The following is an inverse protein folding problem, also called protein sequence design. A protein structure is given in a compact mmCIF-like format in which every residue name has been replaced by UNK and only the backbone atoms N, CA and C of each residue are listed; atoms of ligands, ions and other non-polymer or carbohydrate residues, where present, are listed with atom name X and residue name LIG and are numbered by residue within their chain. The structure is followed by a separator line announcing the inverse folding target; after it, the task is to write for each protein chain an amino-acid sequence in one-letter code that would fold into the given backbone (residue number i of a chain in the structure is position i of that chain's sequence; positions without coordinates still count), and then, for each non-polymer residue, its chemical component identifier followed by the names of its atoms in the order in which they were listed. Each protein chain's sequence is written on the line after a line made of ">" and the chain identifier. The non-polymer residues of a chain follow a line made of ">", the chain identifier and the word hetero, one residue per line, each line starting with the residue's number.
data_IF_981714197313
#
_entry.id   IF_981714197313
#
_cell.length_a   1.000
_cell.length_b   1.000
_cell.length_c   1.000
_cell.angle_alpha   90.00
_cell.angle_beta   90.00
_cell.angle_gamma   90.00
#
_symmetry.space_group_name_H-M   'P 1'
#
loop_
_entity.id
_entity.type
_entity.pdbx_description
1 polymer ?
#
# COMPACT_ATOMS: atom_id res chain seq x y z
N UNK A 1 1.03 -11.59 -5.44
CA UNK A 1 0.60 -10.21 -3.91
C UNK A 1 0.88 -9.10 -3.97
N UNK A 2 0.31 -7.80 -3.69
CA UNK A 2 0.83 -7.13 -3.72
C UNK A 2 2.03 -6.51 -2.92
N UNK A 3 3.13 -5.67 -3.19
CA UNK A 3 4.08 -5.21 -2.58
C UNK A 3 4.45 -3.90 -1.93
N UNK A 4 3.50 -3.22 -2.74
CA UNK A 4 3.39 -1.62 -2.73
C UNK A 4 2.73 -1.38 -1.14
N UNK A 5 2.96 -0.20 -0.72
CA UNK A 5 2.24 0.48 0.47
C UNK A 5 1.49 1.86 0.03
N UNK A 6 0.56 2.00 0.07
CA UNK A 6 -0.49 3.05 -0.22
C UNK A 6 -0.35 4.50 1.04
N UNK A 7 0.13 5.32 0.37
CA UNK A 7 -0.02 6.87 1.30
C UNK A 7 -0.84 7.54 0.87
N UNK A 8 -1.79 7.79 1.73
CA UNK A 8 -3.59 8.71 1.53
C UNK A 8 -3.09 9.84 2.42
N UNK A 9 -3.48 11.23 2.33
CA UNK A 9 -4.16 11.96 2.96
C UNK A 9 -5.38 12.13 3.60
N UNK A 10 -6.03 11.28 2.86
CA UNK A 10 -7.66 10.76 3.86
C UNK A 10 -7.37 9.43 4.16
N UNK A 11 -8.37 9.28 5.34
CA UNK A 11 -8.78 8.44 6.04
C UNK A 11 -9.12 7.48 4.96
N UNK A 12 -9.00 6.23 5.34
CA UNK A 12 -9.49 5.04 4.49
C UNK A 12 -11.02 4.43 6.08
N UNK A 13 -11.73 4.01 5.44
CA UNK A 13 -12.83 2.81 6.01
C UNK A 13 -12.79 1.99 4.94
N UNK A 14 -12.54 0.66 6.04
CA UNK A 14 -13.03 -0.53 5.94
C UNK A 14 -13.50 -1.24 6.56
N UNK A 15 -14.51 -2.51 5.68
CA UNK A 15 -15.48 -3.29 6.41
C UNK A 15 -14.95 -4.48 6.08
N UNK A 16 -14.99 -5.65 6.14
CA UNK A 16 -14.54 -6.63 6.05
C UNK A 16 -15.96 -7.96 5.51
N UNK A 17 -16.81 -7.74 5.02
CA UNK A 17 -18.11 -8.66 4.35
C UNK A 17 -17.68 -9.98 4.59
N UNK A 18 -16.91 -10.49 3.72
CA UNK A 18 -16.79 -11.92 3.76
C UNK A 18 -15.18 -12.36 3.55
N UNK A 19 -14.91 -13.46 4.70
CA UNK A 19 -13.24 -13.46 5.09
C UNK A 19 -12.77 -12.92 5.90
N UNK A 20 -11.13 -12.93 5.41
CA UNK A 20 -10.24 -12.08 6.48
C UNK A 20 -9.36 -11.42 5.58
N UNK A 21 -8.87 -10.26 6.04
CA UNK A 21 -7.97 -9.22 5.08
C UNK A 21 -6.67 -9.21 6.09
N UNK A 22 -5.35 -8.96 5.92
CA UNK A 22 -4.70 -8.41 6.18
C UNK A 22 -3.84 -7.43 5.50
N UNK A 23 -4.66 -5.87 6.49
CA UNK A 23 -3.52 -5.04 6.49
C UNK A 23 -2.52 -4.61 6.87
N UNK A 24 -1.75 -4.75 6.42
CA UNK A 24 0.46 -4.29 6.24
C UNK A 24 0.26 -2.85 6.53
N UNK A 25 1.03 -2.30 7.31
CA UNK A 25 1.50 -0.76 8.12
C UNK A 25 2.50 -0.46 8.18
N UNK A 26 3.02 0.60 7.75
CA UNK A 26 4.41 1.19 8.44
C UNK A 26 3.73 2.11 9.35
N UNK A 27 3.90 2.15 11.04
CA UNK A 27 3.62 2.89 11.81
C UNK A 27 4.90 3.17 12.48
N UNK A 28 4.60 5.01 12.71
CA UNK A 28 5.91 5.07 13.21
C UNK A 28 7.29 4.65 12.58
N UNK A 29 7.64 4.15 11.85
CA UNK A 29 8.62 3.90 10.44
C UNK A 29 8.36 2.24 11.18
N UNK A 30 7.82 1.85 11.34
CA UNK A 30 7.97 0.23 12.21
C UNK A 30 6.72 -0.62 11.17
N UNK A 31 7.02 -1.61 10.41
CA UNK A 31 6.39 -2.85 10.17
C UNK A 31 4.78 -3.06 11.35
N UNK A 32 3.71 -2.83 11.10
CA UNK A 32 2.54 -3.51 11.59
C UNK A 32 1.83 -4.16 10.93
N UNK A 33 1.16 -5.49 11.00
CA UNK A 33 -0.04 -6.24 10.55
C UNK A 33 -0.97 -6.20 11.60
N UNK A 34 -2.72 -5.74 10.71
CA UNK A 34 -3.69 -5.51 11.46
C UNK A 34 -4.55 -6.37 10.26
N UNK A 35 -4.78 -7.37 11.54
CA UNK A 35 -6.11 -8.86 10.70
C UNK A 35 -7.17 -7.94 10.68
N UNK A 36 -8.16 -7.93 9.61
CA UNK A 36 -9.54 -7.62 9.69
C UNK A 36 -10.55 -8.96 8.93
N UNK A 37 -11.02 -9.41 10.26
CA UNK A 37 -11.78 -10.43 10.09
C UNK A 37 -13.71 -10.19 9.38
N UNK A 38 -13.90 -11.04 8.84
CA UNK A 38 -15.48 -10.93 8.82
C UNK A 38 -16.07 -10.05 9.75
N UNK A 39 -17.17 -9.48 9.02
CA UNK A 39 -17.70 -8.36 10.22
C UNK A 39 -16.96 -6.89 10.66
N UNK A 40 -15.61 -7.09 10.91
CA UNK A 40 -14.90 -6.11 11.27
C UNK A 40 -15.14 -4.82 10.39
N UNK A 41 -15.06 -3.80 11.27
CA UNK A 41 -14.77 -1.98 10.43
C UNK A 41 -13.33 -1.87 10.97
N UNK A 42 -12.69 -1.25 10.52
CA UNK A 42 -11.69 -0.40 10.66
C UNK A 42 -11.30 1.45 9.88
N UNK A 43 -10.74 2.13 10.46
CA UNK A 43 -10.91 3.29 9.88
C UNK A 43 -9.18 3.59 9.94
N UNK A 44 -8.72 3.43 9.38
CA UNK A 44 -7.47 3.79 8.83
C UNK A 44 -7.15 5.06 9.03
N UNK A 45 -6.39 5.95 10.03
CA UNK A 45 -5.68 7.20 10.35
C UNK A 45 -4.98 7.59 8.62
N UNK A 46 -5.25 8.57 8.41
CA UNK A 46 -4.48 9.76 7.42
C UNK A 46 -3.07 9.27 7.48
N UNK A 47 -1.83 9.21 6.51
CA UNK A 47 -0.88 9.19 5.97
C UNK A 47 0.42 7.90 6.50
N UNK A 48 -1.22 7.11 6.81
CA UNK A 48 0.06 5.76 7.15
C UNK A 48 -0.04 5.14 6.21
N UNK A 49 1.42 4.49 5.59
CA UNK A 49 1.57 3.66 4.56
C UNK A 49 1.00 2.61 4.93
N UNK A 50 0.06 1.74 3.69
CA UNK A 50 -0.68 0.58 3.89
C UNK A 50 -0.50 -0.50 2.73
N UNK A 51 -0.74 -1.49 2.79
CA UNK A 51 -0.94 -2.67 1.79
C UNK A 51 -2.06 -3.53 2.12
N UNK A 52 -2.69 -3.84 1.59
CA UNK A 52 -3.99 -4.46 1.80
C UNK A 52 -3.62 -5.65 0.89
N UNK A 53 -3.92 -7.04 2.01
CA UNK A 53 -3.85 -8.30 1.72
C UNK A 53 -4.79 -8.96 1.28
N UNK A 54 -5.18 -9.47 0.36
CA UNK A 54 -6.94 -10.16 0.31
C UNK A 54 -6.55 -11.42 -0.01
N UNK A 55 -7.47 -12.22 0.75
CA UNK A 55 -7.23 -13.81 0.29
C UNK A 55 -8.22 -14.01 -0.59
N UNK A 56 -8.17 -15.41 -0.87
CA UNK A 56 -9.51 -16.06 -1.91
C UNK A 56 -10.95 -15.93 -1.13
N UNK A 57 -11.58 -15.79 -2.57
CA UNK A 57 -13.48 -15.77 -2.08
C UNK A 57 -13.27 -15.07 -0.74
N UNK A 58 -12.90 -13.66 -0.75
CA UNK A 58 -13.21 -12.59 0.41
C UNK A 58 -13.87 -11.38 -0.32
N UNK A 59 -14.53 -10.46 0.20
CA UNK A 59 -15.42 -9.37 0.09
C UNK A 59 -15.39 -8.65 0.92
N UNK A 60 -14.59 -6.99 0.67
CA UNK A 60 -14.68 -6.11 1.81
C UNK A 60 -14.72 -4.89 1.11
N UNK A 61 -15.45 -3.71 1.86
CA UNK A 61 -16.04 -2.39 1.88
C UNK A 61 -14.80 -1.45 2.33
N UNK A 62 -14.38 -0.53 0.33
CA UNK A 62 -13.46 0.73 1.40
C UNK A 62 -14.13 1.47 0.73
N UNK A 63 -14.23 2.87 1.77
CA UNK A 63 -15.35 4.03 1.57
C UNK A 63 -13.60 4.81 1.36
N UNK A 64 -13.15 5.62 0.66
CA UNK A 64 -12.36 6.91 0.69
C UNK A 64 -12.94 7.98 0.24
N UNK A 65 -12.47 9.40 0.41
CA UNK A 65 -13.03 10.53 0.25
C UNK A 65 -12.39 10.48 -1.00
N UNK A 66 -12.93 11.63 -1.97
CA UNK A 66 -11.81 12.57 -2.95
C UNK A 66 -10.94 13.11 -2.36
N UNK A 67 -9.81 13.23 -3.19
CA UNK A 67 -8.71 14.38 -2.97
C UNK A 67 -9.11 16.02 -3.15
N UNK A 68 -9.13 16.71 -2.43
CA UNK A 68 -8.84 18.18 -1.96
C UNK A 68 -7.79 19.16 -2.23
N UNK A 69 -8.09 19.74 -3.23
CA UNK A 69 -7.13 20.62 -3.54
C UNK A 69 -5.43 19.92 -4.40
N UNK A 70 -4.40 20.27 -3.30
CA UNK A 70 -3.17 19.75 -4.43
C UNK A 70 -2.66 18.35 -3.29
N UNK A 71 -3.78 17.58 -2.45
CA UNK A 71 -3.56 16.69 -2.33
C UNK A 71 -2.88 15.02 -3.20
N UNK A 72 -1.81 15.10 -2.54
CA UNK A 72 -1.06 13.93 -3.32
C UNK A 72 -0.91 11.94 -2.77
N UNK A 73 -1.32 11.61 -3.16
CA UNK A 73 -1.23 10.37 -3.21
C UNK A 73 0.39 9.71 -3.42
N UNK A 74 0.80 8.56 -2.62
CA UNK A 74 2.16 8.05 -3.00
C UNK A 74 1.70 6.46 -3.36
N UNK A 75 2.53 6.41 -3.86
CA UNK A 75 2.91 4.69 -3.64
C UNK A 75 4.76 4.27 -3.15
N UNK A 76 4.81 3.52 -2.09
CA UNK A 76 6.18 3.11 -1.01
C UNK A 76 6.09 1.81 -1.55
N UNK A 77 7.40 1.12 -1.63
CA UNK A 77 8.11 0.05 -1.73
C UNK A 77 9.25 0.36 -0.32
N UNK A 78 9.01 -1.16 0.47
CA UNK A 78 10.00 -1.39 1.76
C UNK A 78 10.56 -2.36 1.46
N UNK A 79 11.84 -2.61 1.31
CA UNK A 79 13.44 -3.59 1.66
C UNK A 79 12.37 -4.73 2.21
N UNK A 80 12.41 -5.94 1.65
CA UNK A 80 11.46 -7.03 2.71
C UNK A 80 12.16 -7.81 3.74
N UNK A 81 13.70 -7.51 3.87
CA UNK A 81 14.88 -8.09 4.52
C UNK A 81 15.11 -7.30 5.75
N UNK A 82 15.24 -5.99 5.05
CA UNK A 82 15.20 -4.81 6.33
C UNK A 82 14.18 -3.44 6.69
N UNK A 83 13.33 -3.52 6.05
CA UNK A 83 12.48 -2.75 6.23
C UNK A 83 12.71 -1.16 5.90
N UNK A 84 14.20 -1.19 5.32
CA UNK A 84 14.63 0.07 4.43
C UNK A 84 13.66 0.61 3.10
N UNK A 85 13.23 1.69 3.14
CA UNK A 85 12.45 2.39 2.01
C UNK A 85 13.26 2.18 0.75
N UNK A 86 12.83 1.36 0.10
CA UNK A 86 13.21 1.90 -1.61
C UNK A 86 13.04 2.51 -2.38
N UNK A 87 11.11 2.85 -2.72
CA UNK A 87 11.56 3.67 -3.78
C UNK A 87 9.71 4.43 -2.92
N UNK A 88 9.73 5.65 -3.37
CA UNK A 88 8.69 6.30 -3.40
C UNK A 88 7.98 7.19 -4.23
N UNK A 89 7.05 7.60 -4.83
CA UNK A 89 6.06 8.02 -5.14
C UNK A 89 4.89 8.83 -5.49
N UNK A 90 4.76 10.54 -5.22
CA UNK A 90 3.83 11.17 -5.12
C UNK A 90 3.46 11.40 -6.23
N UNK A 91 1.82 11.30 -6.70
CA UNK A 91 1.29 11.87 -7.73
C UNK A 91 -0.03 12.45 -7.68
N UNK A 92 -0.75 12.75 -8.28
CA UNK A 92 -2.34 13.25 -8.28
C UNK A 92 -3.02 12.05 -8.78
N UNK A 93 -4.04 11.52 -8.44
CA UNK A 93 -4.87 10.40 -8.02
C UNK A 93 -6.71 10.94 -8.32
N UNK A 94 -6.48 10.19 -9.33
CA UNK A 94 -7.63 10.81 -10.49
C UNK A 94 -8.78 9.76 -10.31
N UNK A 95 -8.12 9.34 -10.94
CA UNK A 95 -8.16 7.61 -11.35
C UNK A 95 -7.26 6.29 -11.21
N UNK A 96 -7.88 5.52 -10.28
CA UNK A 96 -7.21 4.26 -9.23
C UNK A 96 -6.44 3.44 -10.79
N UNK A 97 -7.39 2.95 -11.86
CA UNK A 97 -7.30 2.19 -12.41
C UNK A 97 -6.25 2.43 -13.60
N UNK A 98 -6.14 3.79 -14.31
CA UNK A 98 -4.87 4.33 -14.45
C UNK A 98 -3.71 4.87 -14.12
N UNK A 99 -4.26 5.25 -13.21
CA UNK A 99 -2.62 5.99 -12.27
C UNK A 99 -2.18 5.38 -11.86
N UNK A 100 -2.34 4.75 -11.37
CA UNK A 100 -1.42 3.39 -10.25
C UNK A 100 -0.59 2.54 -11.21
N UNK A 101 -1.36 2.06 -11.95
CA UNK A 101 -0.32 1.00 -13.02
C UNK A 101 1.46 1.53 -13.83
N UNK A 102 1.11 2.47 -14.22
CA UNK A 102 2.80 3.56 -14.27
C UNK A 102 3.31 4.16 -13.38
N UNK A 103 2.96 4.32 -12.20
CA UNK A 103 4.10 3.99 -10.94
C UNK A 103 4.29 2.80 -10.67
N UNK A 104 3.54 1.50 -10.71
CA UNK A 104 4.21 0.04 -10.69
C UNK A 104 4.86 0.19 -11.28
N UNK A 105 4.63 0.13 -12.84
CA UNK A 105 5.90 -0.19 -14.16
C UNK A 105 7.19 0.57 -13.26
N UNK A 106 6.90 1.78 -13.51
CA UNK A 106 8.48 2.43 -13.34
C UNK A 106 9.17 1.68 -11.64
N UNK A 107 8.80 1.30 -10.93
CA UNK A 107 8.84 0.42 -9.97
C UNK A 107 9.79 -0.87 -10.39
N UNK A 108 8.77 -1.77 -11.39
CA UNK A 108 9.14 -2.87 -11.46
C UNK A 108 10.07 -3.29 -12.38
N UNK A 109 10.38 -2.24 -13.34
CA UNK A 109 10.81 -2.80 -14.80
C UNK A 109 12.32 -1.62 -14.54
N UNK A 110 12.51 -1.61 -12.89
CA UNK A 110 13.90 -0.82 -12.73
C UNK A 110 14.47 -1.09 -11.88
N UNK A 111 15.98 -2.21 -12.17
CA UNK A 111 16.62 -3.11 -11.00
C UNK A 111 16.77 -2.20 -9.69
N UNK A 112 17.37 -0.47 -10.30
CA UNK A 112 17.89 -0.04 -9.37
C UNK A 112 16.95 0.22 -8.28
N UNK A 113 15.26 0.52 -8.83
CA UNK A 113 14.31 1.21 -7.65
C UNK A 113 14.24 -0.40 -6.73
N UNK A 114 14.33 -1.26 -7.21
CA UNK A 114 13.99 -2.80 -6.46
C UNK A 114 15.15 -2.63 -5.41
N UNK A 115 16.26 -2.18 -5.75
CA UNK A 115 17.35 -2.38 -5.07
C UNK A 115 17.73 -2.08 -3.87
N UNK A 116 17.78 -2.19 -2.87
CA UNK A 116 18.19 -2.02 -1.16
C UNK A 116 19.09 -1.16 -0.81
N UNK A 117 19.47 0.05 -1.22
CA UNK A 117 20.71 0.42 -0.86
C UNK A 117 21.40 0.33 0.66
N UNK A 118 20.70 -0.20 1.59
CA UNK A 118 21.48 -0.21 3.21
C UNK A 118 21.36 -2.03 3.24
N UNK A 119 21.11 -2.94 2.31
CA UNK A 119 21.44 -4.12 2.47
C UNK A 119 21.57 -5.12 1.51
N UNK A 120 21.99 -4.45 0.34
CA UNK A 120 21.68 -4.55 -1.28
C UNK A 120 20.48 -6.12 -1.97
N UNK A 121 19.89 -5.98 -0.62
CA UNK A 121 18.69 -7.07 -1.20
C UNK A 121 17.87 -6.29 -2.63
N UNK A 122 17.46 -6.93 -3.09
CA UNK A 122 16.65 -7.03 -4.33
C UNK A 122 15.02 -7.46 -4.23
N UNK A 123 14.28 -6.50 -3.82
CA UNK A 123 12.64 -7.44 -4.27
C UNK A 123 12.38 -7.85 -5.51
N UNK A 124 11.95 -8.71 -5.54
CA UNK A 124 11.48 -9.39 -6.25
C UNK A 124 10.37 -9.06 -7.08
N UNK A 125 9.63 -8.82 -8.15
CA UNK A 125 8.29 -8.57 -8.84
C UNK A 125 7.66 -9.65 -8.03
N UNK A 126 6.34 -8.59 -7.90
CA UNK A 126 5.06 -10.00 -7.51
C UNK A 126 4.71 -11.04 -8.80
N UNK A 127 4.55 -12.20 -8.32
CA UNK A 127 3.88 -13.30 -8.69
C UNK A 127 2.34 -13.00 -8.95
#
# INVERSE_FOLDING_TARGET
>A
SRKDYHYNRGEEFFHQIEGEMLLKVIEQGHPRDIPIKQGEIFLLPPCIPHSPQRYANTVGLVIERKRTGTEKDGLLWYCEQCGHLLYEEYFTLTNIETDLPPVFERFYANSDNRTCNQCGAVMECPV
#
